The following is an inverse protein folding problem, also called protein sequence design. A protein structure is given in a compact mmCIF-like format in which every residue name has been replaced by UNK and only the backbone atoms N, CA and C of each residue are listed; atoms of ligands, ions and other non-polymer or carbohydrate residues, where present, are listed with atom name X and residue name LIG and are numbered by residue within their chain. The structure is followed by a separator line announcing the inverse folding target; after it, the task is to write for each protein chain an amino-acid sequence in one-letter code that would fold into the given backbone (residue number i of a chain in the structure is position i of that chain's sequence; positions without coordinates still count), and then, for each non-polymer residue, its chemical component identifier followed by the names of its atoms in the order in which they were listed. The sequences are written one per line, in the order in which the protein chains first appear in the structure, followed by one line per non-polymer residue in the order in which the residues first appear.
data_IF_014927184921
#
_entry.id   IF_014927184921
#
_cell.length_a   1.000
_cell.length_b   1.000
_cell.length_c   1.000
_cell.angle_alpha   90.00
_cell.angle_beta   90.00
_cell.angle_gamma   90.00
#
_symmetry.space_group_name_H-M   'P 1'
#
loop_
_entity.id
_entity.type
_entity.pdbx_description
1 polymer ?
#
# COMPACT_ATOMS: atom_id res chain seq x y z
N UNK A 1 5.74 10.67 0.66
CA UNK A 1 4.77 10.10 0.88
C UNK A 1 3.91 11.03 1.86
N UNK A 2 3.12 12.06 1.20
CA UNK A 2 2.54 13.17 1.95
C UNK A 2 2.35 12.82 3.11
N UNK A 3 1.42 11.77 3.81
CA UNK A 3 1.00 11.32 5.03
C UNK A 3 2.04 10.63 6.00
N UNK A 4 2.98 10.05 5.32
CA UNK A 4 4.28 10.19 6.58
C UNK A 4 4.66 10.95 6.80
N UNK A 5 4.82 12.68 5.97
CA UNK A 5 5.13 13.64 6.34
C UNK A 5 4.35 14.10 6.94
N UNK A 6 3.12 14.24 6.87
CA UNK A 6 2.04 15.08 8.19
C UNK A 6 2.02 14.15 9.09
N UNK A 7 2.19 12.75 9.88
CA UNK A 7 2.76 12.60 10.95
C UNK A 7 4.02 12.55 11.26
N UNK A 8 4.98 12.42 10.60
CA UNK A 8 6.35 13.13 11.07
C UNK A 8 6.23 14.32 11.41
N UNK A 9 5.61 15.54 10.45
CA UNK A 9 4.90 16.48 10.80
C UNK A 9 4.43 17.15 12.34
N UNK A 10 3.32 15.91 12.38
CA UNK A 10 2.64 15.97 13.75
C UNK A 10 3.49 15.63 14.81
N UNK A 11 4.46 14.71 14.79
CA UNK A 11 4.96 14.48 15.61
C UNK A 11 6.23 15.23 15.98
N UNK A 12 6.72 15.57 15.12
CA UNK A 12 8.03 16.62 14.98
C UNK A 12 7.62 17.84 15.22
N UNK A 13 5.96 18.21 15.25
CA UNK A 13 5.75 19.81 15.49
C UNK A 13 5.21 19.45 16.91
N UNK A 14 5.35 18.47 17.66
CA UNK A 14 5.24 18.75 18.85
C UNK A 14 6.53 18.42 19.76
N UNK A 15 7.59 18.24 18.88
CA UNK A 15 8.97 17.84 19.47
C UNK A 15 9.55 19.14 19.14
N UNK A 16 9.08 19.70 18.59
CA UNK A 16 9.47 21.57 17.56
C UNK A 16 9.16 22.38 17.98
N UNK A 17 8.43 22.02 18.99
CA UNK A 17 7.91 23.52 20.09
C UNK A 17 8.49 23.22 21.32
N UNK A 18 8.89 22.09 21.85
CA UNK A 18 9.81 22.44 22.93
C UNK A 18 11.81 22.17 22.67
N UNK A 19 11.64 22.18 21.44
CA UNK A 19 13.20 21.26 21.76
C UNK A 19 14.14 21.98 20.65
N UNK A 20 13.68 22.05 18.97
CA UNK A 20 13.91 22.57 18.15
C UNK A 20 13.57 23.84 17.10
N UNK A 21 13.74 24.90 17.67
CA UNK A 21 12.83 25.92 16.51
C UNK A 21 13.58 25.38 15.08
N UNK A 22 14.39 25.49 14.85
CA UNK A 22 15.60 25.98 13.23
C UNK A 22 15.72 24.98 12.82
N UNK A 23 15.28 23.26 12.59
CA UNK A 23 15.07 22.50 12.66
C UNK A 23 14.21 21.92 11.36
N UNK A 24 13.01 22.42 11.74
CA UNK A 24 11.83 22.69 10.22
C UNK A 24 12.04 21.29 9.41
N UNK A 25 11.87 21.44 8.43
CA UNK A 25 11.69 20.65 7.03
C UNK A 25 13.11 19.44 7.08
N UNK A 26 14.09 20.88 7.03
CA UNK A 26 15.27 19.92 7.44
C UNK A 26 15.61 18.73 8.04
N UNK A 27 15.21 18.78 9.53
CA UNK A 27 15.25 18.07 10.36
C UNK A 27 14.47 16.71 10.25
N UNK A 28 13.13 17.13 9.44
CA UNK A 28 12.27 16.24 8.69
C UNK A 28 12.73 14.89 7.82
N UNK A 29 13.62 15.33 6.69
CA UNK A 29 14.39 14.76 5.75
C UNK A 29 15.61 14.05 6.36
N UNK A 30 16.34 14.69 7.17
CA UNK A 30 17.41 13.94 8.18
C UNK A 30 16.81 12.77 8.78
N UNK A 31 15.80 12.88 9.96
CA UNK A 31 15.00 11.84 10.15
C UNK A 31 14.83 10.92 9.36
N UNK A 32 14.08 11.26 8.12
CA UNK A 32 13.41 10.15 7.48
C UNK A 32 14.96 9.01 6.55
N UNK A 33 16.05 10.13 6.28
CA UNK A 33 17.14 9.64 5.82
C UNK A 33 17.81 8.66 6.94
N UNK A 34 18.49 8.82 7.70
CA UNK A 34 18.91 8.20 8.60
C UNK A 34 18.42 7.28 9.35
N UNK A 35 17.37 7.20 9.58
CA UNK A 35 16.37 6.75 10.43
C UNK A 35 16.87 4.92 9.48
N UNK A 36 16.09 4.79 8.60
CA UNK A 36 16.36 3.69 7.59
C UNK A 36 17.43 3.40 7.59
N UNK A 37 18.78 3.97 7.69
CA UNK A 37 20.45 3.52 7.59
C UNK A 37 20.61 3.13 8.44
N UNK A 38 20.53 3.60 9.87
CA UNK A 38 20.60 3.01 11.60
C UNK A 38 19.91 1.48 11.59
N UNK A 39 18.83 1.63 11.08
CA UNK A 39 17.96 0.49 11.51
C UNK A 39 18.46 -0.58 10.49
N UNK A 40 19.04 -0.60 8.78
CA UNK A 40 19.41 -1.08 8.27
C UNK A 40 21.05 -1.21 8.21
N UNK A 41 22.10 -0.65 9.02
CA UNK A 41 22.87 -1.25 9.63
C UNK A 41 22.60 -2.51 11.02
N UNK A 42 21.54 -2.16 11.59
CA UNK A 42 21.22 -2.99 13.06
C UNK A 42 20.90 -4.16 11.86
N UNK A 43 20.55 -4.34 11.54
CA UNK A 43 19.51 -5.36 11.09
C UNK A 43 20.72 -6.05 10.02
N UNK A 44 21.98 -5.88 9.80
CA UNK A 44 23.24 -6.51 9.01
C UNK A 44 23.78 -7.28 10.01
N UNK A 45 24.05 -6.44 11.55
CA UNK A 45 24.55 -7.26 12.18
C UNK A 45 23.76 -8.16 13.55
N UNK A 46 22.16 -8.24 13.66
CA UNK A 46 21.63 -8.74 14.14
C UNK A 46 21.00 -9.50 13.28
N UNK A 47 20.50 -9.99 11.92
CA UNK A 47 20.18 -10.80 11.43
C UNK A 47 21.22 -11.49 10.74
N UNK A 48 21.08 -13.07 11.25
CA UNK A 48 21.96 -14.08 10.47
C UNK A 48 20.98 -14.51 9.42
N UNK A 49 21.37 -14.62 8.20
CA UNK A 49 20.45 -15.10 7.45
C UNK A 49 20.30 -16.61 7.60
N UNK A 50 18.87 -17.21 7.86
CA UNK A 50 18.91 -18.39 7.93
C UNK A 50 19.78 -19.20 6.44
N UNK A 51 20.36 -19.93 6.86
CA UNK A 51 21.29 -20.78 6.12
C UNK A 51 20.29 -21.69 5.31
N UNK A 52 19.03 -20.91 3.93
CA UNK A 52 18.44 -22.04 2.98
C UNK A 52 19.10 -23.12 2.57
N UNK A 53 19.17 -23.98 2.98
CA UNK A 53 19.57 -25.26 2.59
C UNK A 53 18.33 -25.74 1.62
N UNK A 54 18.85 -26.11 0.22
CA UNK A 54 17.93 -26.94 -0.62
C UNK A 54 18.19 -28.45 0.11
N UNK A 55 17.19 -29.27 -0.15
CA UNK A 55 17.12 -30.44 0.43
C UNK A 55 17.90 -31.33 -0.26
N UNK A 56 18.69 -30.78 -1.44
CA UNK A 56 19.79 -31.49 -1.44
C UNK A 56 21.35 -30.99 -1.34
N UNK A 57 21.08 -30.00 0.02
CA UNK A 57 22.50 -29.42 1.07
C UNK A 57 23.43 -28.44 0.16
N UNK A 58 22.82 -28.10 -0.68
CA UNK A 58 23.37 -26.57 -1.47
C UNK A 58 22.80 -25.56 -1.39
N UNK A 59 23.41 -24.44 -0.86
CA UNK A 59 23.08 -22.87 -0.52
C UNK A 59 22.62 -22.31 -1.69
N UNK A 60 20.82 -22.53 -1.79
CA UNK A 60 19.93 -21.32 -2.64
C UNK A 60 20.66 -20.18 -3.37
N UNK A 61 21.68 -19.69 -4.01
CA UNK A 61 21.99 -18.62 -4.32
C UNK A 61 20.54 -18.78 -5.33
N UNK A 62 20.10 -17.48 -5.60
CA UNK A 62 18.83 -17.41 -6.65
C UNK A 62 19.77 -16.87 -7.79
N UNK A 63 19.15 -17.76 -9.09
CA UNK A 63 20.06 -18.14 -10.20
C UNK A 63 19.14 -17.18 -11.29
N UNK A 64 19.49 -16.66 -12.06
CA UNK A 64 18.63 -15.96 -13.49
C UNK A 64 17.58 -17.41 -13.94
N UNK A 65 18.24 -17.90 -13.37
CA UNK A 65 17.19 -19.44 -14.55
C UNK A 65 16.05 -19.38 -13.35
N UNK A 66 15.88 -19.12 -11.89
CA UNK A 66 14.74 -18.98 -11.14
C UNK A 66 13.75 -18.16 -11.64
N UNK A 67 13.79 -16.48 -11.87
CA UNK A 67 13.98 -15.88 -12.45
C UNK A 67 12.55 -16.06 -13.41
N UNK A 68 13.26 -16.65 -14.79
CA UNK A 68 12.84 -17.38 -16.10
C UNK A 68 11.65 -18.00 -15.68
N UNK A 69 12.00 -19.10 -13.98
CA UNK A 69 11.03 -19.78 -14.09
C UNK A 69 9.69 -19.90 -13.10
N UNK A 70 9.72 -18.56 -12.74
CA UNK A 70 8.89 -18.02 -12.00
C UNK A 70 8.32 -17.28 -12.99
N UNK A 71 8.66 -16.14 -14.09
CA UNK A 71 7.85 -15.79 -15.07
C UNK A 71 7.17 -16.31 -15.94
N UNK A 72 7.43 -17.73 -16.53
CA UNK A 72 6.61 -18.50 -17.11
C UNK A 72 5.29 -19.29 -16.28
N UNK A 73 5.22 -19.07 -15.24
CA UNK A 73 3.82 -19.70 -14.20
C UNK A 73 3.06 -18.31 -14.68
N UNK A 74 1.84 -19.04 -15.16
CA UNK A 74 0.99 -18.34 -15.47
C UNK A 74 -0.23 -17.54 -14.35
N UNK A 75 0.26 -17.60 -12.76
CA UNK A 75 -0.35 -17.59 -11.59
C UNK A 75 0.55 -16.14 -11.51
N UNK A 76 1.97 -16.03 -11.95
CA UNK A 76 2.63 -15.10 -11.56
C UNK A 76 2.04 -13.83 -11.99
N UNK A 77 1.60 -13.92 -13.28
CA UNK A 77 1.46 -13.00 -13.91
C UNK A 77 -0.46 -12.43 -13.41
N UNK A 78 -1.26 -13.19 -13.01
CA UNK A 78 -2.35 -12.98 -12.61
C UNK A 78 -1.80 -12.00 -11.45
N UNK A 79 -0.96 -12.54 -10.47
CA UNK A 79 -0.61 -12.22 -9.28
C UNK A 79 -0.20 -10.42 -9.49
N UNK A 80 0.62 -10.28 -10.61
CA UNK A 80 0.86 -8.88 -11.00
C UNK A 80 -0.29 -8.27 -11.82
N UNK A 81 -0.87 -8.44 -11.93
CA UNK A 81 -2.02 -7.96 -12.90
C UNK A 81 -2.98 -7.59 -11.53
N UNK A 82 -3.46 -8.27 -10.94
CA UNK A 82 -4.18 -7.78 -9.37
C UNK A 82 -3.41 -6.82 -8.70
N UNK A 83 -2.15 -6.87 -8.09
CA UNK A 83 -1.20 -6.10 -7.33
C UNK A 83 -1.27 -4.43 -8.31
N UNK A 84 -0.76 -4.34 -9.89
CA UNK A 84 -0.59 -3.33 -10.48
C UNK A 84 -2.25 -2.43 -10.81
N UNK A 85 -3.29 -3.35 -10.44
CA UNK A 85 -4.53 -3.09 -10.65
C UNK A 85 -5.24 -2.11 -9.50
N UNK A 86 -4.41 -3.08 -8.26
CA UNK A 86 -5.08 -2.39 -6.89
C UNK A 86 -4.18 -1.49 -6.58
N UNK A 87 -2.62 -0.91 -7.09
CA UNK A 87 -1.37 -0.19 -7.11
C UNK A 87 -1.99 1.21 -7.99
N UNK A 88 -3.13 0.83 -9.04
CA UNK A 88 -3.72 1.84 -10.02
C UNK A 88 -4.29 2.74 -8.81
N UNK A 89 -5.09 2.13 -8.56
CA UNK A 89 -6.34 3.07 -7.43
C UNK A 89 -5.16 3.33 -6.55
N UNK A 90 -4.45 3.16 -5.58
CA UNK A 90 -3.36 3.62 -4.86
C UNK A 90 -3.06 5.28 -5.27
N UNK A 91 -2.37 4.93 -6.80
CA UNK A 91 -2.17 6.89 -7.60
C UNK A 91 -3.13 7.10 -7.59
N UNK A 92 -4.62 6.72 -7.85
CA UNK A 92 -5.63 7.64 -8.01
C UNK A 92 -5.78 7.88 -6.99
N UNK A 93 -5.53 7.53 -5.49
CA UNK A 93 -6.19 8.31 -4.63
C UNK A 93 -5.54 9.50 -4.05
N UNK A 94 -4.29 9.80 -4.52
CA UNK A 94 -3.39 11.41 -4.76
C UNK A 94 -4.08 12.26 -5.23
N UNK A 95 -5.29 11.84 -6.06
CA UNK A 95 -6.45 12.56 -6.48
C UNK A 95 -7.05 13.15 -5.81
N UNK A 96 -7.59 12.93 -4.76
CA UNK A 96 -8.84 12.57 -3.59
C UNK A 96 -8.73 14.08 -2.97
N UNK A 97 -7.67 14.84 -2.51
CA UNK A 97 -7.02 16.04 -2.04
C UNK A 97 -7.61 16.75 -3.52
N UNK A 98 -7.34 17.28 -4.20
CA UNK A 98 -7.14 18.24 -5.45
C UNK A 98 -8.81 18.25 -5.76
N UNK A 99 -9.09 16.79 -6.47
CA UNK A 99 -11.10 16.37 -6.08
C UNK A 99 -11.49 17.25 -4.99
N UNK A 100 -11.50 16.79 -3.69
CA UNK A 100 -12.41 17.25 -2.58
C UNK A 100 -12.59 19.03 -2.71
N UNK A 101 -11.10 19.54 -2.99
CA UNK A 101 -10.52 21.08 -2.64
C UNK A 101 -11.11 21.77 -4.20
N UNK A 102 -10.97 21.10 -5.54
CA UNK A 102 -11.93 22.01 -6.67
C UNK A 102 -12.70 21.40 -6.76
N UNK A 103 -13.69 20.37 -6.89
CA UNK A 103 -14.72 20.01 -7.30
C UNK A 103 -15.68 20.20 -6.53
N UNK A 104 -15.32 19.47 -5.11
CA UNK A 104 -16.34 19.99 -3.49
C UNK A 104 -16.38 21.40 -3.32
N UNK A 105 -15.42 21.72 -3.33
CA UNK A 105 -14.97 23.25 -2.59
C UNK A 105 -14.37 22.99 -1.59
N UNK A 106 -14.09 22.07 -0.73
CA UNK A 106 -13.72 22.06 0.56
C UNK A 106 -12.42 22.66 1.02
N UNK A 107 -12.50 23.47 1.80
CA UNK A 107 -11.59 24.02 2.02
C UNK A 107 -9.69 22.68 2.25
N UNK A 108 -8.59 23.49 2.01
CA UNK A 108 -7.46 22.39 1.99
C UNK A 108 -6.74 21.99 3.27
N UNK A 109 -7.12 22.12 4.63
CA UNK A 109 -7.36 21.53 5.29
C UNK A 109 -7.94 19.84 6.02
N UNK A 110 -9.57 20.04 5.32
CA UNK A 110 -10.37 19.04 4.90
C UNK A 110 -9.98 17.93 4.27
N UNK A 111 -9.80 18.54 3.13
CA UNK A 111 -9.32 17.98 1.81
C UNK A 111 -7.69 16.71 1.77
N UNK A 112 -7.05 17.84 3.17
CA UNK A 112 -5.66 16.66 3.60
C UNK A 112 -6.21 15.95 4.43
N UNK A 113 -7.42 15.54 4.97
CA UNK A 113 -8.05 14.84 5.82
C UNK A 113 -7.84 13.92 5.21
N UNK A 114 -8.83 13.89 3.98
CA UNK A 114 -9.05 12.86 3.30
C UNK A 114 -7.67 11.56 3.18
N UNK A 115 -6.57 12.27 2.60
CA UNK A 115 -5.36 11.33 2.66
C UNK A 115 -5.12 10.85 3.68
N UNK A 116 -5.33 11.78 4.72
CA UNK A 116 -4.38 11.33 5.99
C UNK A 116 -5.27 10.17 6.69
N UNK A 117 -6.60 9.95 6.60
CA UNK A 117 -7.37 9.18 7.15
C UNK A 117 -7.35 8.12 6.14
N UNK A 118 -6.28 7.88 5.07
CA UNK A 118 -6.09 6.58 4.64
C UNK A 118 -4.70 5.58 5.59
N UNK A 119 -4.30 6.29 6.02
CA UNK A 119 -3.17 5.85 6.88
C UNK A 119 -3.62 5.11 8.21
N UNK A 120 -4.97 5.91 8.46
CA UNK A 120 -5.25 5.09 9.68
C UNK A 120 -6.15 3.93 9.28
N UNK A 121 -7.23 3.78 8.31
CA UNK A 121 -7.65 2.55 7.61
C UNK A 121 -6.93 1.32 7.29
N UNK A 122 -5.79 1.98 6.95
CA UNK A 122 -4.67 1.10 6.35
C UNK A 122 -4.66 -0.23 7.35
N UNK A 123 -4.32 -0.26 8.63
CA UNK A 123 -4.17 -1.05 9.39
C UNK A 123 -5.36 -2.22 9.76
N UNK A 124 -6.24 -1.69 9.82
CA UNK A 124 -7.61 -2.17 10.38
C UNK A 124 -8.07 -2.95 8.88
N UNK A 125 -8.00 -2.43 7.81
CA UNK A 125 -8.82 -2.85 6.46
C UNK A 125 -7.50 -3.90 5.89
N UNK A 126 -6.28 -4.16 6.15
CA UNK A 126 -5.32 -5.04 5.81
C UNK A 126 -5.94 -5.97 6.79
N UNK A 127 -5.77 -5.92 8.34
CA UNK A 127 -6.01 -6.86 8.85
C UNK A 127 -7.61 -7.78 9.19
N UNK A 128 -8.64 -6.74 8.67
CA UNK A 128 -9.61 -7.54 8.14
C UNK A 128 -9.71 -7.82 7.26
N UNK A 129 -8.70 -7.69 5.91
CA UNK A 129 -8.51 -8.61 4.92
C UNK A 129 -7.82 -9.67 4.80
N UNK A 130 -7.17 -9.79 5.62
CA UNK A 130 -6.73 -11.13 6.20
C UNK A 130 -7.47 -12.26 6.56
N UNK A 131 -8.06 -12.03 8.03
CA UNK A 131 -8.87 -12.56 8.68
C UNK A 131 -9.75 -12.93 7.48
N UNK A 132 -10.85 -11.87 7.14
CA UNK A 132 -12.02 -12.35 6.33
C UNK A 132 -11.44 -13.61 5.25
N UNK A 133 -9.76 -13.45 4.62
CA UNK A 133 -9.59 -14.29 3.11
C UNK A 133 -9.44 -15.54 4.24
N UNK A 134 -8.78 -15.84 5.41
CA UNK A 134 -8.60 -16.69 6.16
C UNK A 134 -9.99 -17.20 6.20
N UNK A 135 -11.35 -16.93 6.64
CA UNK A 135 -12.52 -17.68 7.15
C UNK A 135 -13.30 -17.59 5.76
N UNK A 136 -13.53 -17.08 5.05
CA UNK A 136 -14.38 -16.89 3.37
C UNK A 136 -13.99 -16.95 2.10
N UNK A 137 -12.59 -17.46 2.58
CA UNK A 137 -11.68 -17.49 1.35
C UNK A 137 -10.87 -16.28 0.79
N UNK A 138 -9.69 -16.59 0.31
CA UNK A 138 -8.75 -15.47 -0.30
C UNK A 138 -9.32 -14.47 -1.72
N UNK A 139 -10.11 -15.40 -2.71
CA UNK A 139 -10.42 -14.66 -3.76
C UNK A 139 -11.69 -14.08 -3.42
N UNK A 140 -12.84 -14.51 -2.70
CA UNK A 140 -14.17 -14.27 -2.48
C UNK A 140 -13.47 -12.52 -1.97
N UNK A 141 -12.81 -12.50 -0.56
CA UNK A 141 -12.39 -11.17 -0.09
C UNK A 141 -11.84 -10.26 -0.54
N UNK A 142 -10.98 -10.57 -1.87
CA UNK A 142 -10.00 -9.57 -2.71
C UNK A 142 -11.35 -9.38 -3.70
N UNK A 143 -12.13 -10.16 -4.18
CA UNK A 143 -13.50 -9.37 -5.04
C UNK A 143 -14.46 -8.55 -4.38
N UNK A 144 -14.52 -8.74 -3.21
CA UNK A 144 -15.54 -8.06 -1.93
C UNK A 144 -14.53 -6.59 -1.92
N UNK A 145 -13.14 -6.62 -2.46
CA UNK A 145 -12.15 -5.42 -2.18
C UNK A 145 -12.25 -4.22 -3.40
N UNK A 146 -12.34 -5.25 -4.43
CA UNK A 146 -12.30 -4.60 -5.84
C UNK A 146 -13.99 -4.07 -5.58
N UNK A 147 -14.98 -4.47 -5.23
CA UNK A 147 -16.68 -3.86 -5.27
C UNK A 147 -16.47 -2.63 -4.45
N UNK A 148 -15.55 -2.40 -3.43
CA UNK A 148 -15.72 -1.48 -2.85
C UNK A 148 -15.09 -0.18 -3.32
N UNK A 149 -14.19 -0.96 -3.58
CA UNK A 149 -13.30 0.30 -4.36
C UNK A 149 -14.32 0.94 -6.40
N UNK A 150 -14.73 0.49 -6.69
CA UNK A 150 -15.00 0.56 -7.46
C UNK A 150 -16.60 1.36 -7.07
N UNK A 151 -17.16 0.84 -6.01
CA UNK A 151 -18.42 1.72 -5.59
C UNK A 151 -18.23 2.76 -5.20
N UNK A 152 -17.07 3.24 -4.11
CA UNK A 152 -16.52 4.40 -3.85
C UNK A 152 -16.09 5.24 -5.10
N UNK A 153 -15.43 4.62 -6.09
CA UNK A 153 -15.33 5.80 -7.42
C UNK A 153 -16.58 6.10 -8.09
N UNK A 154 -17.32 5.31 -8.05
CA UNK A 154 -19.01 5.69 -8.59
C UNK A 154 -19.56 6.47 -7.30
N UNK A 155 -19.80 6.80 -6.56
CA UNK A 155 -19.81 7.67 -5.29
C UNK A 155 -19.45 8.64 -6.04
N UNK A 156 -18.37 9.06 -5.59
CA UNK A 156 -17.65 10.48 -6.52
C UNK A 156 -17.65 11.00 -7.39
N UNK A 157 -17.75 9.94 -8.40
CA UNK A 157 -18.13 10.19 -9.82
C UNK A 157 -19.95 11.24 -9.95
N UNK A 158 -20.89 10.38 -9.14
CA UNK A 158 -22.08 10.72 -8.99
C UNK A 158 -22.37 11.93 -8.18
N UNK A 159 -21.31 12.42 -6.90
CA UNK A 159 -20.71 13.27 -5.72
C UNK A 159 -20.51 14.65 -6.45
N UNK A 160 -19.25 14.81 -7.52
CA UNK A 160 -19.08 15.99 -8.29
C UNK A 160 -20.26 16.59 -8.82
N UNK A 161 -21.17 15.75 -9.65
CA UNK A 161 -22.22 16.14 -10.21
C UNK A 161 -23.75 16.93 -9.21
N UNK A 162 -23.38 16.44 -8.00
CA UNK A 162 -24.75 16.82 -7.15
C UNK A 162 -24.13 18.52 -7.15
N UNK A 163 -25.30 18.70 -6.68
CA UNK A 163 -25.44 20.46 -6.14
C UNK A 163 -26.07 20.41 -4.46
N UNK A 164 -25.57 19.56 -3.48
CA UNK A 164 -26.26 19.44 -2.61
C UNK A 164 -25.23 19.43 -1.11
N UNK A 165 -25.61 19.84 -0.13
CA UNK A 165 -24.71 20.11 0.84
C UNK A 165 -24.29 19.05 1.81
N UNK A 166 -24.86 17.26 1.50
CA UNK A 166 -24.35 16.91 1.78
C UNK A 166 -23.61 15.42 0.95
N UNK A 167 -22.78 16.63 -0.03
CA UNK A 167 -21.49 15.82 -1.06
C UNK A 167 -20.37 15.75 -0.44
N UNK A 168 -20.32 16.39 0.82
CA UNK A 168 -19.26 16.50 1.67
C UNK A 168 -19.06 14.18 2.51
N UNK A 169 -20.14 14.41 3.16
CA UNK A 169 -20.71 13.00 3.58
C UNK A 169 -20.39 12.06 2.48
N UNK A 170 -20.76 12.32 1.46
CA UNK A 170 -20.65 11.20 0.56
C UNK A 170 -19.23 11.07 -0.25
N UNK A 171 -18.63 11.87 -0.05
CA UNK A 171 -17.08 11.96 -0.56
C UNK A 171 -16.66 11.17 0.64
N UNK A 172 -16.51 11.47 1.92
CA UNK A 172 -15.93 10.56 2.76
C UNK A 172 -16.21 9.22 2.68
N UNK A 173 -17.50 8.65 2.33
CA UNK A 173 -17.89 7.76 2.54
C UNK A 173 -17.11 6.57 1.12
N UNK A 174 -17.17 7.44 0.06
CA UNK A 174 -16.46 7.00 -1.14
C UNK A 174 -15.25 6.59 -0.59
N UNK A 175 -14.03 7.77 -0.08
CA UNK A 175 -13.06 7.89 0.43
C UNK A 175 -12.62 6.19 1.50
N UNK A 176 -13.97 6.09 2.35
CA UNK A 176 -13.53 4.98 3.21
C UNK A 176 -13.21 3.85 2.20
N UNK A 177 -14.49 3.40 1.53
CA UNK A 177 -14.73 2.34 0.71
C UNK A 177 -13.73 2.04 -0.13
N UNK A 178 -13.11 3.13 -0.92
CA UNK A 178 -11.79 3.24 -1.19
C UNK A 178 -10.46 2.39 -0.72
N UNK A 179 -10.61 2.94 0.13
CA UNK A 179 -9.07 3.00 1.18
C UNK A 179 -9.50 1.85 1.69
N UNK A 180 -10.68 1.26 2.33
CA UNK A 180 -10.94 0.04 2.83
C UNK A 180 -10.71 -1.33 1.77
N UNK A 181 -11.62 -0.92 0.49
CA UNK A 181 -11.22 -1.98 -0.59
C UNK A 181 -9.37 -2.34 -0.73
N UNK A 182 -8.84 -0.92 -1.29
CA UNK A 182 -7.85 -1.05 -1.68
C UNK A 182 -6.75 -1.84 -0.23
N UNK A 183 -6.47 -1.70 0.44
CA UNK A 183 -6.13 -2.35 1.57
C UNK A 183 -6.20 -3.69 2.20
N UNK A 184 -7.84 -4.10 1.72
CA UNK A 184 -7.90 -5.37 2.46
C UNK A 184 -7.04 -6.02 1.14
N UNK A 185 -7.01 -6.10 -0.11
CA UNK A 185 -6.70 -6.49 -1.50
C UNK A 185 -5.06 -6.31 -1.11
N UNK A 186 -4.23 -5.29 -0.47
CA UNK A 186 -3.08 -5.23 0.12
C UNK A 186 -2.51 -6.33 1.07
N UNK A 187 -3.70 -6.65 2.15
CA UNK A 187 -3.12 -7.87 2.65
C UNK A 187 -3.35 -9.08 2.30
N UNK A 188 -3.73 -9.57 0.80
CA UNK A 188 -3.92 -10.76 0.40
C UNK A 188 -3.27 -11.19 -0.09
N UNK A 189 -2.47 -10.18 -1.26
CA UNK A 189 -1.47 -10.14 -2.55
C UNK A 189 -0.52 -11.23 -2.29
N UNK A 190 0.34 -11.26 -1.25
CA UNK A 190 1.55 -12.53 -0.91
C UNK A 190 0.95 -13.56 -0.62
N UNK A 191 -0.39 -13.91 -0.09
CA UNK A 191 -0.87 -15.17 0.12
C UNK A 191 -1.17 -15.83 -1.49
N UNK A 192 -1.87 -15.17 -2.57
CA UNK A 192 -1.80 -16.39 -3.35
C UNK A 192 -0.12 -16.64 -4.14
N UNK A 193 0.73 -16.31 -3.64
CA UNK A 193 2.10 -16.99 -3.91
C UNK A 193 2.08 -18.44 -3.52
N UNK A 194 1.34 -18.62 -2.61
CA UNK A 194 1.52 -19.87 -1.51
C UNK A 194 0.22 -20.77 -2.32
N UNK A 195 -0.59 -19.89 -2.01
CA UNK A 195 -1.67 -20.76 -3.10
C UNK A 195 -1.78 -21.24 -4.38
N UNK A 196 -1.61 -20.23 -5.00
CA UNK A 196 -1.04 -20.92 -6.57
C UNK A 196 0.24 -21.70 -6.86
N UNK A 197 0.90 -22.32 -6.36
CA UNK A 197 1.80 -23.68 -5.87
C UNK A 197 3.21 -23.01 -6.36
N UNK A 198 3.30 -22.17 -5.95
CA UNK A 198 4.70 -21.43 -6.39
C UNK A 198 5.65 -21.71 -5.25
N UNK A 199 6.56 -22.60 -5.58
CA UNK A 199 7.63 -23.35 -4.77
C UNK A 199 7.68 -22.65 -3.45
N UNK A 200 8.34 -23.10 -2.31
CA UNK A 200 8.68 -22.05 -1.27
C UNK A 200 9.80 -21.08 -1.38
N UNK A 201 10.69 -21.76 -2.27
CA UNK A 201 12.00 -21.62 -2.37
C UNK A 201 12.01 -20.83 -3.59
N UNK A 202 11.43 -20.40 -4.21
CA UNK A 202 10.94 -19.34 -5.10
C UNK A 202 9.82 -18.61 -4.71
N UNK A 203 9.74 -18.47 -3.55
CA UNK A 203 8.88 -17.47 -3.44
C UNK A 203 9.51 -16.02 -2.63
N UNK A 204 10.35 -15.93 -2.09
CA UNK A 204 11.45 -14.67 -2.21
C UNK A 204 11.49 -14.32 -4.10
N UNK A 205 11.99 -14.76 -5.00
CA UNK A 205 12.15 -13.95 -6.41
C UNK A 205 10.76 -14.16 -6.81
N UNK A 206 9.61 -14.79 -6.22
CA UNK A 206 8.00 -14.42 -6.69
C UNK A 206 7.25 -13.30 -5.78
N UNK A 207 7.71 -12.72 -4.72
CA UNK A 207 7.59 -11.56 -3.82
C UNK A 207 8.09 -10.56 -4.87
N UNK A 208 9.45 -10.20 -5.36
CA UNK A 208 10.23 -9.68 -5.30
C UNK A 208 9.71 -9.17 -7.12
N UNK A 209 9.69 -10.10 -7.67
CA UNK A 209 8.90 -9.66 -9.06
C UNK A 209 7.69 -8.94 -9.23
N UNK A 210 6.51 -9.66 -7.98
CA UNK A 210 5.31 -9.13 -8.27
C UNK A 210 5.28 -7.44 -7.55
N UNK A 211 6.63 -7.49 -6.74
CA UNK A 211 6.59 -5.50 -6.09
C UNK A 211 6.85 -5.62 -6.77
N UNK A 212 8.07 -5.33 -7.79
CA UNK A 212 8.49 -5.13 -9.33
C UNK A 212 7.95 -4.76 -9.72
N UNK A 213 6.96 -5.23 -10.47
CA UNK A 213 5.83 -5.20 -12.05
C UNK A 213 4.38 -4.66 -10.88
N UNK A 214 4.20 -4.91 -10.05
CA UNK A 214 2.86 -4.49 -9.56
C UNK A 214 3.29 -3.00 -8.89
N UNK A 215 4.29 -2.33 -8.31
CA UNK A 215 4.30 -0.79 -8.26
C UNK A 215 4.64 -0.10 -9.37
N UNK A 216 5.08 -0.94 -10.36
CA UNK A 216 4.88 0.06 -11.69
C UNK A 216 3.90 1.83 -11.68
N UNK A 217 3.10 1.30 -11.60
CA UNK A 217 1.96 2.93 -11.36
C UNK A 217 2.77 3.52 -10.95
N UNK A 218 3.39 3.57 -9.64
CA UNK A 218 4.43 4.59 -9.07
C UNK A 218 5.28 4.83 -9.86
N UNK A 219 5.68 4.88 -10.92
CA UNK A 219 6.76 4.73 -11.44
C UNK A 219 6.75 5.86 -12.78
N UNK A 220 5.37 5.17 -13.34
CA UNK A 220 5.05 5.70 -14.43
C UNK A 220 4.37 6.85 -14.47
N UNK A 221 3.00 7.38 -13.33
CA UNK A 221 2.38 8.13 -13.10
C UNK A 221 3.12 9.24 -12.56
#
# INVERSE_FOLDING_TARGET
NAAHLAVATAIFGIFQRKAMPTLGIKGIIWFYSLAPLIVGIIFIFLLKEPETVKEDGTSSTVSFKDIIRVLKMPVMWLIIIMMYTSYTFNMSSYYFTPYASNIIGVTAVIAAILTVMSQYIRPFAATLGGFSGDKFGRSHTMIVGYILMIAGVVIMDVTGKMASDSRMILVVAACVLVYAGMFINFGLYFSFISEGGIPVELGGVAIGMASTFGYLPEVLS
#
